data_IF_933857134772
#
_entry.id   IF_933857134772
#
_cell.length_a   1.000
_cell.length_b   1.000
_cell.length_c   1.000
_cell.angle_alpha   90.00
_cell.angle_beta   90.00
_cell.angle_gamma   90.00
#
_symmetry.space_group_name_H-M   'P 1'
#
loop_
_entity.id
_entity.type
_entity.pdbx_description
1 polymer ?
#
# COMPACT_ATOMS: atom_id res chain seq x y z
N UNK A 1 3.51 -3.04 10.97
CA UNK A 1 4.57 -3.45 10.57
C UNK A 1 4.90 -2.98 8.94
N UNK A 2 5.73 -1.74 8.97
CA UNK A 2 6.15 -1.73 7.43
C UNK A 2 7.13 -2.27 7.03
N UNK A 3 7.17 -3.03 6.06
CA UNK A 3 8.38 -3.50 5.19
C UNK A 3 8.68 -2.90 3.95
N UNK A 4 9.89 -2.28 4.13
CA UNK A 4 10.55 -0.91 2.56
C UNK A 4 11.29 -2.39 1.90
N UNK A 5 11.14 -2.72 0.81
CA UNK A 5 11.92 -3.62 -0.04
C UNK A 5 12.12 -2.81 -1.22
N UNK A 6 13.66 -1.73 -0.72
CA UNK A 6 14.30 -1.59 -1.68
C UNK A 6 14.94 -2.60 -2.71
N UNK A 7 14.69 -2.96 -4.12
CA UNK A 7 15.40 -3.01 -5.07
C UNK A 7 16.26 -1.87 -5.40
N UNK A 8 17.74 -2.63 -5.88
CA UNK A 8 19.00 -1.47 -6.54
C UNK A 8 19.00 -1.80 -7.34
N UNK A 9 18.27 -0.78 -8.05
CA UNK A 9 18.83 -0.65 -10.11
C UNK A 9 19.02 0.82 -10.29
N UNK A 10 20.58 1.46 -10.28
CA UNK A 10 20.49 2.94 -10.20
C UNK A 10 19.99 3.12 -11.99
N UNK A 11 18.69 3.53 -12.27
CA UNK A 11 18.58 5.09 -13.46
C UNK A 11 17.54 4.52 -12.73
N UNK A 12 16.68 6.23 -13.18
CA UNK A 12 15.09 5.75 -13.06
C UNK A 12 14.70 5.21 -12.09
N UNK A 13 15.12 5.69 -10.82
CA UNK A 13 14.30 5.27 -9.26
C UNK A 13 12.76 5.17 -9.21
N UNK A 14 11.42 4.83 -10.01
CA UNK A 14 10.48 4.19 -10.00
C UNK A 14 10.23 3.40 -8.84
N UNK A 15 10.75 3.96 -7.56
CA UNK A 15 10.59 2.62 -6.35
C UNK A 15 8.89 2.68 -6.31
N UNK A 16 8.84 1.09 -6.33
CA UNK A 16 7.65 0.27 -5.88
C UNK A 16 7.74 0.25 -4.25
N UNK A 17 6.62 0.61 -3.74
CA UNK A 17 6.29 0.90 -2.15
C UNK A 17 4.90 -0.70 -2.44
N UNK A 18 5.22 -1.10 -1.20
CA UNK A 18 3.99 -2.12 -0.69
C UNK A 18 3.82 -1.83 0.42
N UNK A 19 2.46 -1.47 0.75
CA UNK A 19 1.98 -1.68 1.79
C UNK A 19 1.10 -2.54 2.79
N UNK A 20 1.55 -3.20 3.69
CA UNK A 20 1.21 -3.73 4.42
C UNK A 20 -0.05 -3.26 5.64
N UNK A 21 -0.99 -3.31 5.56
CA UNK A 21 -2.26 -1.90 6.71
C UNK A 21 -2.85 -3.30 6.98
N UNK A 22 -3.26 -3.65 8.37
CA UNK A 22 -4.07 -4.11 9.20
C UNK A 22 -5.14 -3.10 9.48
N UNK A 23 -6.57 -3.70 9.94
CA UNK A 23 -7.37 -3.21 10.33
C UNK A 23 -8.19 -4.18 11.45
N UNK A 24 -9.11 -3.41 12.54
CA UNK A 24 -9.47 -3.83 13.72
C UNK A 24 -11.25 -4.01 13.13
N UNK A 25 -11.38 -3.35 12.64
CA UNK A 25 -13.31 -3.33 12.45
C UNK A 25 -13.77 -2.81 11.03
N UNK A 26 -14.66 -3.22 10.34
CA UNK A 26 -15.01 -2.97 9.18
C UNK A 26 -15.17 -1.29 8.96
N UNK A 27 -15.33 -0.22 9.78
CA UNK A 27 -14.99 1.03 9.86
C UNK A 27 -13.96 1.56 9.69
N UNK A 28 -12.80 0.75 10.48
CA UNK A 28 -11.29 1.18 9.95
C UNK A 28 -11.19 0.69 8.05
N UNK A 29 -11.68 -0.44 7.98
CA UNK A 29 -11.24 -0.86 6.68
C UNK A 29 -11.42 -0.33 5.23
N UNK A 30 -13.00 0.22 5.47
CA UNK A 30 -13.66 1.41 5.11
C UNK A 30 -12.88 2.70 4.43
N UNK A 31 -12.52 2.98 5.97
CA UNK A 31 -11.79 4.55 6.04
C UNK A 31 -10.48 4.43 5.37
N UNK A 32 -9.55 3.40 5.19
CA UNK A 32 -8.54 2.91 5.09
C UNK A 32 -8.28 2.54 3.21
N UNK A 33 -9.66 1.81 2.91
CA UNK A 33 -9.93 1.76 1.48
C UNK A 33 -9.91 3.48 0.93
N UNK A 34 -10.95 4.20 1.37
CA UNK A 34 -11.04 5.38 1.03
C UNK A 34 -9.70 6.40 1.04
N UNK A 35 -8.67 6.21 1.72
CA UNK A 35 -7.53 7.19 1.41
C UNK A 35 -6.58 6.68 0.77
N UNK A 36 -6.73 5.71 0.99
CA UNK A 36 -5.62 4.65 -0.22
C UNK A 36 -6.16 4.86 -1.52
N UNK A 37 -7.50 4.58 -2.16
CA UNK A 37 -7.68 5.02 -3.59
C UNK A 37 -7.53 6.46 -4.10
N UNK A 38 -6.93 7.46 -2.82
CA UNK A 38 -6.43 8.85 -3.93
C UNK A 38 -4.93 8.37 -3.87
N UNK A 39 -4.25 7.43 -3.52
CA UNK A 39 -3.24 6.96 -4.11
C UNK A 39 -3.10 6.28 -5.23
N UNK A 40 -2.46 6.83 -6.44
CA UNK A 40 -2.36 6.49 -7.84
C UNK A 40 -1.80 4.87 -7.85
N UNK A 41 -2.51 3.80 -7.22
CA UNK A 41 -1.85 2.61 -7.62
C UNK A 41 -3.13 1.49 -7.51
N UNK A 42 -2.47 0.09 -6.75
CA UNK A 42 -3.45 -0.90 -7.11
C UNK A 42 -3.47 -1.14 -5.40
N UNK A 43 -5.15 -1.87 -5.31
CA UNK A 43 -4.97 -2.05 -3.66
C UNK A 43 -5.73 -3.50 -3.79
N UNK A 44 -5.62 -4.13 -2.63
CA UNK A 44 -5.74 -5.84 -2.59
C UNK A 44 -6.78 -5.69 -1.55
N UNK A 45 -7.61 -6.13 -0.99
CA UNK A 45 -8.71 -6.19 -0.23
C UNK A 45 -8.74 -7.55 0.89
N UNK A 46 -8.01 -7.97 1.55
CA UNK A 46 -8.24 -9.40 2.68
C UNK A 46 -9.27 -9.33 3.81
N UNK A 47 -9.40 -10.14 4.56
CA UNK A 47 -10.29 -10.45 5.48
C UNK A 47 -9.79 -9.29 6.88
N UNK A 48 -8.20 -9.20 7.07
CA UNK A 48 -8.10 -8.42 8.47
C UNK A 48 -6.85 -7.53 7.97
N UNK A 49 -6.11 -7.46 6.62
CA UNK A 49 -5.60 -6.20 5.91
C UNK A 49 -5.74 -5.99 4.86
N UNK A 50 -5.11 -4.91 4.48
CA UNK A 50 -4.84 -3.95 2.94
C UNK A 50 -3.68 -4.02 2.24
N UNK A 51 -3.52 -4.76 1.10
CA UNK A 51 -2.05 -4.62 0.51
C UNK A 51 -2.73 -3.23 -0.29
N UNK A 52 -1.33 -2.43 -0.12
CA UNK A 52 -1.29 -0.89 -1.46
C UNK A 52 0.06 -0.93 -1.84
N UNK A 53 -0.25 -0.82 -3.66
CA UNK A 53 1.25 -1.09 -4.55
C UNK A 53 1.10 0.30 -4.93
N UNK A 54 1.92 1.21 -4.79
CA UNK A 54 2.15 2.03 -5.97
C UNK A 54 3.58 2.65 -6.08
N UNK A 55 3.72 3.39 -6.99
CA UNK A 55 5.46 3.74 -7.66
C UNK A 55 5.21 5.31 -6.58
N UNK A 56 6.49 5.31 -5.60
CA UNK A 56 6.78 6.80 -5.57
C UNK A 56 8.06 7.22 -6.06
N UNK A 57 7.72 8.30 -7.08
CA UNK A 57 8.27 9.22 -7.51
C UNK A 57 8.39 10.45 -7.02
#
# INVERSE_FOLDING_TARGET
>A
MLFKVKNKSLEEFEMRVVEVIPFKNFKEKIKLVKELKLRKGRISVFENYIVSEYMEG
#
